data_IF_925994818269
#
_entry.id   IF_925994818269
#
_cell.length_a   1.000
_cell.length_b   1.000
_cell.length_c   1.000
_cell.angle_alpha   90.00
_cell.angle_beta   90.00
_cell.angle_gamma   90.00
#
_symmetry.space_group_name_H-M   'P 1'
#
loop_
_entity.id
_entity.type
_entity.pdbx_description
1 polymer ?
#
# COMPACT_ATOMS: atom_id res chain seq x y z
N UNK A 1 -17.60 -8.04 -37.45
CA UNK A 1 -17.42 -9.53 -36.75
C UNK A 1 -16.12 -9.54 -35.34
N UNK A 2 -15.99 -8.95 -34.52
CA UNK A 2 -15.17 -9.06 -33.63
C UNK A 2 -15.19 -10.28 -33.16
N UNK A 3 -13.63 -10.40 -33.70
CA UNK A 3 -12.60 -11.57 -33.39
C UNK A 3 -12.44 -11.74 -32.14
N UNK A 4 -13.56 -12.53 -31.57
CA UNK A 4 -12.58 -12.81 -29.77
C UNK A 4 -11.29 -13.14 -29.89
N UNK A 5 -10.44 -12.19 -29.45
CA UNK A 5 -9.15 -12.76 -29.10
C UNK A 5 -9.13 -13.62 -28.09
N UNK A 6 -9.04 -14.73 -28.76
CA UNK A 6 -8.92 -15.86 -27.85
C UNK A 6 -7.42 -15.87 -27.12
N UNK A 7 -7.92 -15.67 -25.37
CA UNK A 7 -6.65 -15.34 -24.92
C UNK A 7 -5.64 -16.38 -24.57
N UNK A 8 -4.51 -16.33 -25.21
CA UNK A 8 -3.28 -16.75 -25.57
C UNK A 8 -2.58 -17.59 -24.49
N UNK A 9 -1.79 -18.48 -24.58
CA UNK A 9 -1.20 -18.86 -23.24
C UNK A 9 -0.65 -18.32 -22.55
N UNK A 10 0.42 -17.32 -23.33
CA UNK A 10 1.23 -15.93 -22.53
C UNK A 10 0.37 -14.92 -22.20
N UNK A 11 -0.84 -14.87 -22.47
CA UNK A 11 -1.29 -13.71 -21.66
C UNK A 11 -2.54 -13.71 -20.44
N UNK A 12 -2.69 -15.49 -20.54
CA UNK A 12 -3.19 -16.15 -19.30
C UNK A 12 -1.97 -16.52 -18.43
N UNK A 13 -0.48 -16.96 -18.53
CA UNK A 13 0.12 -16.86 -17.98
C UNK A 13 0.68 -15.55 -17.11
N UNK A 14 0.65 -13.94 -17.76
CA UNK A 14 1.13 -12.55 -17.45
C UNK A 14 -0.15 -12.17 -16.66
N UNK A 15 -1.44 -12.47 -16.95
CA UNK A 15 -2.57 -12.43 -16.06
C UNK A 15 -2.60 -13.23 -14.43
N UNK A 16 -1.99 -14.33 -14.49
CA UNK A 16 -1.95 -15.44 -13.36
C UNK A 16 -1.07 -14.71 -12.73
N UNK A 17 -0.07 -14.14 -13.21
CA UNK A 17 1.69 -13.44 -12.35
C UNK A 17 1.36 -12.41 -11.52
N UNK A 18 0.11 -11.46 -12.11
CA UNK A 18 -0.70 -10.20 -11.84
C UNK A 18 -1.50 -10.60 -10.89
N UNK A 19 -2.19 -11.44 -10.63
CA UNK A 19 -3.21 -12.07 -9.84
C UNK A 19 -2.34 -12.24 -8.15
N UNK A 20 -1.11 -13.12 -8.80
CA UNK A 20 -0.26 -13.46 -7.48
C UNK A 20 0.42 -12.58 -7.05
N UNK A 21 1.04 -11.87 -7.67
CA UNK A 21 1.34 -10.30 -7.13
C UNK A 21 0.81 -9.27 -6.14
N UNK A 22 -1.00 -9.73 -6.53
CA UNK A 22 -1.77 -8.69 -5.82
C UNK A 22 -2.24 -9.73 -4.71
N UNK A 23 -1.94 -11.07 -4.84
CA UNK A 23 -2.47 -11.46 -3.39
C UNK A 23 -1.12 -11.83 -2.30
N UNK A 24 0.10 -11.54 -3.17
CA UNK A 24 1.48 -11.45 -2.30
C UNK A 24 0.87 -10.09 -1.55
N UNK A 25 0.87 -9.06 -2.26
CA UNK A 25 0.91 -7.50 -1.98
C UNK A 25 -0.30 -7.48 -0.78
N UNK A 26 -1.42 -8.68 -0.81
CA UNK A 26 -2.93 -8.37 -0.04
C UNK A 26 -2.00 -9.04 1.59
N UNK A 27 -1.50 -10.41 1.33
CA UNK A 27 -1.21 -11.20 2.66
C UNK A 27 0.53 -10.27 3.44
N UNK A 28 1.33 -9.38 2.11
CA UNK A 28 2.11 -8.61 3.11
C UNK A 28 1.28 -7.91 4.19
N UNK A 29 0.14 -6.90 3.07
CA UNK A 29 -0.58 -5.95 3.54
C UNK A 29 -1.27 -6.61 5.19
N UNK A 30 -1.63 -7.66 5.42
CA UNK A 30 -2.31 -7.90 6.43
C UNK A 30 -0.94 -8.71 7.41
N UNK A 31 0.05 -8.74 6.88
CA UNK A 31 1.23 -9.54 8.10
C UNK A 31 1.66 -7.91 8.53
N UNK A 32 1.66 -7.16 8.15
CA UNK A 32 2.28 -5.39 8.34
C UNK A 32 1.32 -5.20 9.38
N UNK A 33 0.14 -5.64 9.29
CA UNK A 33 -0.93 -5.38 10.70
C UNK A 33 -0.51 -5.51 11.77
N UNK A 34 0.05 -6.78 12.19
CA UNK A 34 0.22 -7.34 13.68
C UNK A 34 1.64 -7.41 13.63
N UNK A 35 2.88 -6.42 12.92
CA UNK A 35 4.18 -5.96 13.38
C UNK A 35 4.19 -4.53 13.84
N UNK A 36 5.30 -4.20 14.42
CA UNK A 36 5.56 -3.15 14.83
C UNK A 36 5.78 -1.81 13.85
N UNK A 37 4.71 -0.73 14.10
CA UNK A 37 4.60 0.32 12.41
C UNK A 37 5.86 1.31 12.71
N UNK A 38 6.04 1.74 13.77
CA UNK A 38 6.84 2.99 14.55
C UNK A 38 6.97 3.46 15.75
N UNK A 39 8.01 3.52 16.88
CA UNK A 39 8.35 3.95 17.80
C UNK A 39 8.35 5.36 18.26
N UNK A 40 7.86 5.36 19.25
CA UNK A 40 7.57 7.33 19.36
C UNK A 40 7.75 7.46 20.99
N UNK A 41 8.76 8.44 21.01
CA UNK A 41 9.04 9.03 22.20
C UNK A 41 8.13 9.90 22.50
N UNK A 42 7.61 9.73 23.78
CA UNK A 42 6.55 10.07 24.44
C UNK A 42 6.91 10.46 25.47
N UNK A 43 5.89 10.82 26.85
CA UNK A 43 5.61 11.68 28.17
C UNK A 43 6.76 11.18 28.60
N UNK A 44 7.66 9.75 28.83
CA UNK A 44 8.56 9.23 29.56
C UNK A 44 9.14 8.48 28.93
N UNK A 45 8.56 7.49 27.97
CA UNK A 45 8.93 6.23 27.85
C UNK A 45 8.90 5.99 26.10
N UNK A 46 9.48 5.06 25.65
CA UNK A 46 9.29 4.87 24.17
C UNK A 46 8.07 3.43 24.51
N UNK A 47 7.22 4.00 22.98
CA UNK A 47 6.09 3.14 23.06
C UNK A 47 6.25 2.43 21.32
N UNK A 48 6.15 1.50 21.15
CA UNK A 48 6.00 0.86 19.64
C UNK A 48 4.41 0.77 19.30
N UNK A 49 3.84 1.21 17.95
CA UNK A 49 2.71 1.43 17.46
C UNK A 49 2.23 0.27 16.54
N UNK A 50 2.06 -1.28 17.11
CA UNK A 50 1.73 -2.01 16.25
C UNK A 50 0.98 -1.41 14.69
N UNK A 51 1.07 -2.01 13.49
CA UNK A 51 0.39 -1.48 11.81
C UNK A 51 -1.21 -1.62 12.27
N UNK A 52 -1.60 -2.57 12.88
CA UNK A 52 -3.43 -2.26 13.39
C UNK A 52 -4.03 -1.29 13.92
N UNK A 53 -3.41 -1.18 15.26
CA UNK A 53 -3.80 0.19 16.05
C UNK A 53 -3.72 1.64 15.03
N UNK A 54 -2.50 1.20 14.38
CA UNK A 54 -2.37 2.68 13.33
C UNK A 54 -3.49 2.82 12.69
N UNK A 55 -4.13 1.42 11.68
CA UNK A 55 -5.11 1.08 10.78
C UNK A 55 -6.22 1.77 11.18
N UNK A 56 -6.69 1.38 12.54
CA UNK A 56 -8.15 1.59 13.05
C UNK A 56 -8.05 3.19 13.75
N UNK A 57 -6.96 3.76 14.06
CA UNK A 57 -6.80 5.24 14.69
C UNK A 57 -6.37 6.22 13.58
N UNK A 58 -5.35 6.08 12.66
CA UNK A 58 -5.24 6.75 12.11
C UNK A 58 -5.67 7.56 10.94
N UNK A 59 -7.33 7.51 10.61
CA UNK A 59 -8.16 8.22 9.80
C UNK A 59 -8.41 9.30 10.96
N UNK A 60 -8.49 9.17 12.66
CA UNK A 60 -8.62 10.44 13.35
C UNK A 60 -7.14 11.62 12.90
N UNK A 61 -6.40 10.99 12.34
CA UNK A 61 -5.03 11.60 12.28
C UNK A 61 -5.48 12.74 10.85
N UNK A 62 -6.47 12.10 10.01
CA UNK A 62 -6.78 13.22 8.89
C UNK A 62 -6.68 14.54 9.17
N UNK A 63 -7.60 14.57 10.24
CA UNK A 63 -8.19 15.80 10.92
C UNK A 63 -6.98 16.85 10.85
N UNK A 64 -6.34 16.18 11.59
CA UNK A 64 -4.32 17.02 11.74
C UNK A 64 -3.71 16.86 10.52
N UNK A 65 -3.71 16.49 9.39
CA UNK A 65 -2.95 16.72 8.06
C UNK A 65 -2.18 15.54 8.18
N UNK A 66 -2.45 14.11 9.22
CA UNK A 66 -1.98 12.90 8.62
C UNK A 66 -2.57 12.19 7.44
N UNK A 67 -2.27 12.74 6.23
CA UNK A 67 -2.39 12.07 4.90
C UNK A 67 -2.00 10.65 4.08
N UNK A 68 -1.05 10.17 5.63
CA UNK A 68 -0.68 8.61 4.84
C UNK A 68 -1.92 7.80 4.91
N UNK A 69 -2.26 7.69 6.25
CA UNK A 69 -3.55 6.94 6.15
C UNK A 69 -4.00 6.79 4.65
N UNK A 70 -4.17 7.66 4.19
CA UNK A 70 -5.07 7.73 2.61
C UNK A 70 -4.51 6.15 1.90
N UNK A 71 -2.78 6.47 2.30
CA UNK A 71 -2.62 4.91 1.29
C UNK A 71 -2.84 3.67 1.47
N UNK A 72 -3.81 3.56 2.42
CA UNK A 72 -4.16 2.00 2.56
C UNK A 72 -5.87 1.94 1.88
N UNK A 73 -6.40 2.82 2.25
CA UNK A 73 -7.46 3.02 0.84
C UNK A 73 -7.20 2.93 -0.97
N UNK A 74 -6.07 3.79 -0.81
CA UNK A 74 -5.64 3.87 -2.00
C UNK A 74 -5.37 2.30 -3.04
N UNK A 75 -4.41 1.70 -1.74
CA UNK A 75 -4.05 0.37 -2.05
C UNK A 75 -5.05 -0.68 -1.99
N UNK A 76 -5.91 -0.57 -1.12
CA UNK A 76 -7.03 -1.81 -1.23
C UNK A 76 -8.17 -1.39 -2.86
N UNK A 77 -8.22 -0.43 -2.89
CA UNK A 77 -8.78 0.36 -4.40
C UNK A 77 -7.87 -0.33 -5.47
N UNK A 78 -6.53 -0.55 -5.31
CA UNK A 78 -5.68 -0.49 -6.95
C UNK A 78 -5.71 -2.12 -7.32
N UNK A 79 -5.65 -2.68 -5.88
CA UNK A 79 -6.03 -4.50 -5.80
C UNK A 79 -7.19 -4.48 -6.97
N UNK A 80 -8.74 -4.07 -5.81
CA UNK A 80 -10.00 -4.49 -7.05
C UNK A 80 -9.63 -3.46 -8.26
N UNK A 81 -9.23 -2.53 -8.47
CA UNK A 81 -9.08 -2.37 -9.95
C UNK A 81 -7.96 -3.08 -11.01
N UNK A 82 -7.01 -3.62 -10.23
CA UNK A 82 -6.24 -4.62 -11.13
C UNK A 82 -6.75 -6.03 -10.93
N UNK A 83 -7.72 -6.48 -10.36
CA UNK A 83 -8.39 -8.01 -10.14
C UNK A 83 -9.61 -7.94 -11.57
N UNK A 84 -10.12 -6.28 -11.82
CA UNK A 84 -11.00 -6.18 -12.80
C UNK A 84 -10.31 -5.71 -14.24
N UNK A 85 -9.22 -5.61 -13.71
CA UNK A 85 -7.71 -5.18 -15.16
C UNK A 85 -8.06 -4.10 -15.58
N UNK A 86 -8.42 -3.30 -15.16
CA UNK A 86 -8.56 -1.64 -15.23
C UNK A 86 -7.17 -0.91 -14.78
N UNK A 87 -6.13 -1.60 -15.32
CA UNK A 87 -4.93 -1.82 -14.78
C UNK A 87 -4.22 -0.44 -14.81
N UNK A 88 -4.04 0.43 -15.56
CA UNK A 88 -3.71 1.85 -16.16
C UNK A 88 -4.14 2.44 -14.32
N UNK A 89 -5.64 2.80 -14.18
CA UNK A 89 -6.27 3.19 -12.80
C UNK A 89 -5.66 3.03 -11.71
N UNK A 90 -5.27 1.60 -11.74
CA UNK A 90 -4.97 0.43 -10.25
C UNK A 90 -3.18 0.65 -10.35
N UNK A 91 -2.72 1.33 -11.77
CA UNK A 91 -1.61 1.64 -11.62
C UNK A 91 -1.20 3.45 -10.68
N UNK A 92 -2.17 4.02 -11.32
CA UNK A 92 -2.06 4.99 -10.41
C UNK A 92 -2.60 5.35 -8.79
N UNK A 93 -3.76 4.76 -8.68
CA UNK A 93 -3.72 4.52 -7.38
C UNK A 93 -2.84 3.66 -6.50
N UNK A 94 -2.25 2.48 -6.93
CA UNK A 94 -1.05 1.99 -6.29
C UNK A 94 -0.01 2.83 -6.21
N UNK A 95 0.37 3.48 -6.94
CA UNK A 95 1.75 4.86 -7.06
C UNK A 95 1.23 5.92 -5.97
N UNK A 96 -0.03 6.08 -5.69
CA UNK A 96 -0.65 7.49 -5.15
C UNK A 96 -0.25 6.63 -3.33
N UNK A 97 -0.73 5.41 -3.20
CA UNK A 97 -0.50 4.47 -2.04
C UNK A 97 1.04 4.55 -1.53
N UNK A 98 1.59 4.40 -2.93
CA UNK A 98 3.33 4.35 -2.53
C UNK A 98 4.26 5.98 -2.17
N UNK A 99 3.49 6.75 -2.96
CA UNK A 99 3.98 8.28 -2.65
C UNK A 99 3.09 8.89 -1.65
N UNK A 100 2.17 8.57 -0.42
CA UNK A 100 1.59 8.77 0.98
C UNK A 100 2.61 8.22 1.60
N UNK A 101 2.63 6.83 1.35
CA UNK A 101 3.13 5.91 2.48
C UNK A 101 4.78 6.42 2.42
N UNK A 102 5.10 6.68 1.60
CA UNK A 102 6.64 7.45 1.60
C UNK A 102 6.85 8.56 2.44
N UNK A 103 5.82 9.74 2.05
CA UNK A 103 5.93 10.86 3.42
C UNK A 103 5.82 10.96 4.38
N UNK A 104 5.58 9.41 5.02
CA UNK A 104 5.74 9.19 6.06
C UNK A 104 7.39 9.53 6.91
N UNK A 105 8.36 8.96 6.11
CA UNK A 105 9.76 9.31 6.26
C UNK A 105 9.74 10.73 6.70
N UNK A 106 9.00 11.80 5.81
CA UNK A 106 9.61 13.21 6.06
C UNK A 106 8.80 13.65 7.59
N UNK A 107 7.84 12.78 8.24
CA UNK A 107 7.61 12.93 9.63
C UNK A 107 8.49 12.75 10.99
N UNK A 108 8.14 13.71 11.68
CA UNK A 108 9.12 13.81 13.05
C UNK A 108 8.10 13.42 14.02
N UNK A 109 6.80 13.79 14.05
CA UNK A 109 5.61 13.59 15.36
C UNK A 109 4.36 12.84 14.52
N UNK A 110 3.94 12.21 15.86
CA UNK A 110 2.36 11.53 15.40
C UNK A 110 1.94 12.06 16.76
N UNK A 111 0.36 11.68 16.58
CA UNK A 111 -0.71 12.05 18.15
C UNK A 111 -0.59 10.49 18.57
N UNK A 112 -0.68 10.75 19.91
CA UNK A 112 -0.39 9.51 20.67
C UNK A 112 -1.84 9.26 21.21
N UNK A 113 -2.36 10.07 21.09
CA UNK A 113 -3.80 9.50 22.32
C UNK A 113 -4.75 10.16 21.35
N UNK A 114 -6.03 10.23 21.70
CA UNK A 114 -7.30 11.11 21.18
C UNK A 114 -7.28 12.81 22.01
N UNK A 115 -6.15 13.12 22.76
CA UNK A 115 -5.91 14.41 23.06
C UNK A 115 -4.60 14.45 22.51
N UNK A 116 -4.03 15.97 21.98
CA UNK A 116 -3.22 16.54 21.43
C UNK A 116 -1.99 16.46 22.01
N UNK A 117 -1.55 15.23 22.50
CA UNK A 117 -0.17 14.52 23.23
C UNK A 117 0.63 14.14 21.90
N UNK A 118 1.24 14.50 21.66
CA UNK A 118 2.46 14.11 20.33
C UNK A 118 3.32 13.50 20.97
N UNK A 119 4.04 12.63 20.22
CA UNK A 119 5.25 11.61 20.13
C UNK A 119 6.11 12.15 19.38
N UNK A 120 7.83 12.14 19.81
CA UNK A 120 8.32 12.11 18.67
C UNK A 120 8.99 10.82 17.81
N UNK A 121 8.93 10.45 16.74
CA UNK A 121 9.03 9.49 16.24
C UNK A 121 10.89 9.32 15.93
N UNK A 122 10.96 7.98 16.64
CA UNK A 122 12.22 7.69 16.75
C UNK A 122 12.74 6.20 15.74
N UNK A 123 11.70 5.76 15.19
CA UNK A 123 12.39 4.83 14.30
C UNK A 123 10.89 4.50 13.51
N UNK A 124 11.22 4.03 12.27
CA UNK A 124 10.31 3.28 11.49
C UNK A 124 10.19 1.90 11.77
N UNK A 125 9.79 0.74 11.71
CA UNK A 125 9.90 -0.55 12.21
C UNK A 125 9.60 -1.57 11.40
N UNK A 126 9.64 -2.78 11.71
CA UNK A 126 9.65 -3.77 10.27
C UNK A 126 8.10 -3.56 9.77
N UNK A 127 7.30 -3.35 10.73
CA UNK A 127 6.01 -3.36 9.74
C UNK A 127 6.04 -2.28 8.49
N UNK A 128 6.49 -1.15 8.77
CA UNK A 128 6.16 -0.34 8.15
C UNK A 128 7.20 -0.50 6.21
N UNK A 129 8.37 -0.83 7.11
CA UNK A 129 8.80 -1.25 5.43
C UNK A 129 7.96 -2.53 4.76
N UNK A 130 7.11 -3.78 5.83
CA UNK A 130 6.71 -4.92 5.24
C UNK A 130 5.16 -4.16 4.77
N UNK A 131 4.77 -2.75 4.86
CA UNK A 131 3.52 -2.42 4.29
C UNK A 131 4.45 -1.68 3.26
N UNK A 132 5.32 -0.63 2.85
CA UNK A 132 5.90 -0.76 1.51
C UNK A 132 6.33 -1.46 0.22
N UNK A 133 6.85 -2.89 0.85
CA UNK A 133 6.94 -3.80 -0.30
C UNK A 133 5.25 -4.18 -0.33
N UNK A 134 4.44 -4.41 0.30
CA UNK A 134 3.20 -4.75 0.10
C UNK A 134 2.49 -3.61 -1.04
N UNK A 135 2.69 -2.34 -1.01
CA UNK A 135 2.69 -1.83 -1.99
C UNK A 135 3.03 -2.12 -3.12
N UNK A 136 4.52 -2.01 -3.11
CA UNK A 136 5.67 -2.53 -3.98
C UNK A 136 4.78 -3.61 -5.14
N UNK A 137 4.51 -4.40 -4.32
CA UNK A 137 4.25 -5.87 -5.15
C UNK A 137 2.70 -5.53 -5.71
N UNK A 138 1.74 -4.45 -5.06
CA UNK A 138 0.69 -3.49 -6.15
C UNK A 138 0.70 -3.31 -7.41
N UNK A 139 1.97 -2.51 -7.37
CA UNK A 139 2.63 -1.69 -8.50
C UNK A 139 3.36 -2.54 -9.67
N UNK A 140 3.56 -3.75 -9.06
CA UNK A 140 4.26 -4.42 -10.00
C UNK A 140 3.09 -5.55 -10.86
N UNK A 141 1.93 -5.89 -10.28
CA UNK A 141 0.61 -6.37 -10.01
C UNK A 141 -0.17 -5.47 -11.45
N UNK A 142 0.02 -4.58 -11.36
CA UNK A 142 -0.39 -3.36 -12.52
C UNK A 142 0.69 -3.49 -13.63
N UNK A 143 1.95 -3.32 -13.85
CA UNK A 143 3.34 -2.70 -14.52
C UNK A 143 2.99 -4.17 -15.48
N UNK A 144 2.93 -5.58 -14.89
CA UNK A 144 3.53 -6.53 -15.67
C UNK A 144 2.79 -6.82 -16.81
N UNK A 145 1.08 -6.63 -16.39
CA UNK A 145 0.51 -6.62 -17.99
C UNK A 145 0.33 -5.32 -18.59
N UNK A 146 0.57 -4.62 -18.45
CA UNK A 146 0.85 -3.58 -19.02
C UNK A 146 1.87 -3.13 -19.89
N UNK A 147 3.60 -3.27 -19.59
CA UNK A 147 4.17 -3.33 -20.18
C UNK A 147 4.40 -4.61 -21.36
N UNK A 148 3.63 -6.10 -21.11
CA UNK A 148 2.98 -6.92 -22.20
C UNK A 148 1.98 -6.19 -23.08
N UNK A 149 0.99 -5.56 -23.09
CA UNK A 149 0.39 -5.11 -23.49
C UNK A 149 0.99 -4.19 -24.44
N UNK A 150 2.12 -3.76 -24.05
CA UNK A 150 2.57 -2.02 -24.94
C UNK A 150 3.76 -3.08 -25.83
N UNK A 151 4.17 -3.79 -25.65
CA UNK A 151 5.29 -4.70 -26.22
C UNK A 151 4.05 -5.27 -27.50
N UNK A 152 3.40 -5.91 -27.45
CA UNK A 152 2.28 -6.30 -28.23
C UNK A 152 1.84 -5.35 -29.46
N UNK A 153 1.52 -4.29 -29.14
CA UNK A 153 1.19 -3.15 -29.93
C UNK A 153 1.73 -2.78 -30.91
N UNK A 154 3.35 -2.83 -30.91
CA UNK A 154 4.55 -2.48 -31.93
C UNK A 154 4.25 -3.78 -32.71
#
# INVERSE_FOLDING_TARGET
MRIEESDTPRSRAVNAVSHLSTGISAALFILCLFLPAYTVFGKLELHSTVGFEVLIIGWFGILDSMLEWYANPLLVISWFLIAFRIRAVGLIFSTGSLYLALSFLGRTQMILDESPHYGNIVSRDLGYWVWIASISFSIAAAVIPLAYNLTRRR
#
